data_IF_703715903010
#
_entry.id   IF_703715903010
#
_cell.length_a   1.000
_cell.length_b   1.000
_cell.length_c   1.000
_cell.angle_alpha   90.00
_cell.angle_beta   90.00
_cell.angle_gamma   90.00
#
_symmetry.space_group_name_H-M   'P 1'
#
loop_
_entity.id
_entity.type
_entity.pdbx_description
1 polymer ?
#
# COMPACT_ATOMS: atom_id res chain seq x y z
N UNK A 1 13.18 1.39 19.33
CA UNK A 1 12.26 2.60 19.10
C UNK A 1 12.02 3.89 20.31
N UNK A 2 12.38 5.03 20.52
CA UNK A 2 11.67 5.21 21.88
C UNK A 2 11.81 7.04 21.25
N UNK A 3 9.98 7.19 21.35
CA UNK A 3 9.51 8.48 21.42
C UNK A 3 9.38 9.44 22.41
N UNK A 4 9.68 10.69 22.43
CA UNK A 4 9.16 11.69 23.41
C UNK A 4 7.51 12.17 22.97
N UNK A 5 6.70 12.13 23.50
CA UNK A 5 5.87 12.53 23.49
C UNK A 5 5.20 13.84 24.78
N UNK A 6 4.45 14.87 24.92
CA UNK A 6 3.70 15.70 26.00
C UNK A 6 3.23 14.43 26.87
N UNK A 7 2.86 14.73 27.85
CA UNK A 7 2.05 14.11 29.07
C UNK A 7 0.87 13.71 28.25
N UNK A 8 -0.06 15.44 28.31
CA UNK A 8 -1.46 15.56 27.18
C UNK A 8 -1.41 14.16 26.33
N UNK A 9 -0.37 14.28 25.50
CA UNK A 9 -0.62 13.18 23.94
C UNK A 9 -0.50 11.74 24.68
N UNK A 10 0.26 11.19 25.90
CA UNK A 10 0.24 9.66 26.24
C UNK A 10 -1.17 9.69 26.66
N UNK A 11 -1.41 10.29 27.54
CA UNK A 11 -2.86 10.23 28.25
C UNK A 11 -4.32 9.81 27.24
N UNK A 12 -3.72 10.58 26.38
CA UNK A 12 -5.47 11.01 25.04
C UNK A 12 -5.02 9.64 24.27
N UNK A 13 -3.84 9.06 24.31
CA UNK A 13 -3.00 7.82 23.11
C UNK A 13 -3.55 6.46 23.68
N UNK A 14 -2.82 6.71 25.46
CA UNK A 14 -3.45 5.58 26.62
C UNK A 14 -5.41 5.63 26.66
N UNK A 15 -5.88 6.42 26.44
CA UNK A 15 -7.22 5.90 26.13
C UNK A 15 -7.80 5.52 24.96
N UNK A 16 -7.43 6.31 23.76
CA UNK A 16 -7.64 5.93 22.23
C UNK A 16 -7.21 4.32 22.29
N UNK A 17 -6.05 3.77 22.66
CA UNK A 17 -5.64 2.78 22.54
C UNK A 17 -6.37 1.81 23.19
N UNK A 18 -7.05 2.04 24.65
CA UNK A 18 -8.12 1.30 25.80
C UNK A 18 -9.65 0.90 24.76
N UNK A 19 -9.45 2.04 24.42
CA UNK A 19 -10.74 1.77 23.49
C UNK A 19 -11.31 0.62 22.27
N UNK A 20 -9.60 0.67 21.83
CA UNK A 20 -9.76 -0.10 20.96
C UNK A 20 -9.15 -1.77 21.47
N UNK A 21 -9.26 -1.85 22.46
CA UNK A 21 -8.34 -3.06 22.83
C UNK A 21 -7.10 -3.25 22.53
N UNK A 22 -6.48 -2.10 22.51
CA UNK A 22 -4.88 -2.46 22.05
C UNK A 22 -4.12 -2.05 23.42
N UNK A 23 -2.93 -2.20 22.99
CA UNK A 23 -1.40 -1.80 23.83
C UNK A 23 -1.09 -0.33 23.25
N UNK A 24 -0.97 0.65 23.61
CA UNK A 24 0.04 2.12 23.06
C UNK A 24 0.96 1.13 21.66
N UNK A 25 1.98 0.55 21.84
CA UNK A 25 2.60 0.21 20.52
C UNK A 25 2.60 -0.31 20.01
N UNK A 26 0.87 -1.06 20.09
CA UNK A 26 0.03 -1.81 18.97
C UNK A 26 -0.39 -0.81 17.98
N UNK A 27 -1.21 0.18 19.27
CA UNK A 27 -1.57 1.36 17.99
C UNK A 27 -0.97 2.49 17.79
N UNK A 28 0.07 2.21 17.68
CA UNK A 28 1.45 3.24 17.07
C UNK A 28 1.36 2.46 15.64
N UNK A 29 1.56 1.16 15.87
CA UNK A 29 2.10 0.33 14.87
C UNK A 29 1.55 0.20 13.49
N UNK A 30 -0.05 -0.08 14.12
CA UNK A 30 -0.82 0.34 12.86
C UNK A 30 -1.02 1.72 12.29
N UNK A 31 -0.56 2.70 13.14
CA UNK A 31 -0.92 4.10 12.43
C UNK A 31 0.56 4.47 11.73
N UNK A 32 1.97 3.92 11.62
CA UNK A 32 2.63 3.89 11.33
C UNK A 32 3.12 2.95 9.62
N UNK A 33 2.08 1.60 10.30
CA UNK A 33 2.11 0.63 8.76
C UNK A 33 0.51 1.05 7.93
N UNK A 34 -0.13 1.80 8.03
CA UNK A 34 -1.33 2.77 7.35
C UNK A 34 -0.41 3.85 6.84
N UNK A 35 0.25 4.53 7.06
CA UNK A 35 1.05 5.59 6.61
C UNK A 35 2.25 5.23 5.40
N UNK A 36 3.36 4.14 5.89
CA UNK A 36 3.44 3.17 5.14
C UNK A 36 3.43 2.36 3.79
N UNK A 37 2.39 2.07 4.19
CA UNK A 37 1.03 1.17 3.05
C UNK A 37 0.47 2.36 2.18
N UNK A 38 0.38 3.45 2.51
CA UNK A 38 -0.23 4.64 1.77
C UNK A 38 0.84 5.27 1.11
N UNK A 39 2.06 5.52 1.43
CA UNK A 39 3.47 5.94 0.61
C UNK A 39 3.83 4.72 -0.35
N UNK A 40 4.02 3.67 -0.25
CA UNK A 40 4.28 1.99 -0.67
C UNK A 40 3.45 1.68 -2.02
N UNK A 41 2.08 2.32 -1.68
CA UNK A 41 1.06 1.75 -3.13
C UNK A 41 1.39 2.15 -4.37
N UNK A 42 1.91 3.40 -4.52
CA UNK A 42 2.12 4.06 -5.62
C UNK A 42 3.52 3.17 -6.71
N UNK A 43 4.71 3.55 -5.51
CA UNK A 43 5.82 2.19 -5.68
C UNK A 43 5.44 1.02 -6.14
N UNK A 44 4.71 0.33 -5.66
CA UNK A 44 3.94 -1.09 -5.75
C UNK A 44 3.59 -1.36 -7.05
N UNK A 45 2.47 -0.71 -7.24
CA UNK A 45 1.96 -0.43 -8.65
C UNK A 45 2.62 0.18 -10.03
N UNK A 46 4.04 0.80 -9.84
CA UNK A 46 4.80 1.15 -10.66
C UNK A 46 5.91 0.07 -11.09
N UNK A 47 6.59 -0.14 -9.91
CA UNK A 47 7.26 -1.57 -10.19
C UNK A 47 6.71 -2.94 -11.07
N UNK A 48 5.23 -3.17 -10.57
CA UNK A 48 4.05 -4.31 -11.18
C UNK A 48 3.90 -3.78 -12.83
N UNK A 49 4.23 -2.14 -12.91
CA UNK A 49 3.63 -2.15 -14.18
C UNK A 49 5.26 -2.27 -14.94
N UNK A 50 5.68 -2.12 -14.16
CA UNK A 50 7.35 -1.53 -15.02
C UNK A 50 7.76 -3.50 -15.21
N UNK A 51 7.59 -4.33 -14.67
CA UNK A 51 7.58 -5.39 -14.89
C UNK A 51 6.96 -6.16 -15.46
N UNK A 52 5.74 -6.02 -16.06
CA UNK A 52 4.49 -6.32 -17.18
C UNK A 52 5.34 -5.73 -18.51
N UNK A 53 6.03 -4.39 -18.44
CA UNK A 53 6.40 -4.35 -19.68
C UNK A 53 8.09 -4.84 -20.30
N UNK A 54 9.24 -5.14 -19.22
CA UNK A 54 10.03 -5.66 -19.16
C UNK A 54 9.51 -7.02 -20.11
N UNK A 55 8.47 -7.92 -19.20
CA UNK A 55 8.16 -9.19 -19.27
C UNK A 55 7.53 -8.90 -21.23
N UNK A 56 6.89 -8.30 -21.54
CA UNK A 56 5.81 -8.09 -22.59
C UNK A 56 7.08 -7.80 -24.02
N UNK A 57 8.32 -6.69 -23.07
CA UNK A 57 9.42 -6.36 -24.51
C UNK A 57 10.26 -7.63 -24.60
N UNK A 58 10.71 -8.59 -23.90
CA UNK A 58 10.92 -10.09 -23.58
C UNK A 58 10.07 -11.23 -24.56
N UNK A 59 8.68 -11.00 -24.71
CA UNK A 59 8.06 -12.09 -25.19
C UNK A 59 7.97 -12.07 -26.55
N UNK A 60 8.72 -10.82 -27.10
CA UNK A 60 8.96 -10.71 -28.62
C UNK A 60 7.50 -10.86 -29.60
N UNK A 61 6.06 -11.19 -28.83
CA UNK A 61 5.14 -10.75 -29.32
C UNK A 61 4.20 -9.38 -29.83
N UNK A 62 4.61 -9.34 -31.08
CA UNK A 62 4.29 -8.06 -32.08
C UNK A 62 2.99 -7.39 -31.14
N UNK A 63 2.20 -6.77 -31.72
CA UNK A 63 1.25 -5.76 -31.06
C UNK A 63 0.13 -6.60 -31.67
N UNK A 64 -0.76 -6.53 -30.72
CA UNK A 64 -2.55 -7.72 -31.22
C UNK A 64 -2.83 -7.52 -31.95
N UNK A 65 -2.98 -8.21 -33.09
CA UNK A 65 -3.54 -8.12 -34.46
C UNK A 65 -5.38 -8.02 -34.26
N UNK A 66 -5.67 -8.03 -33.18
CA UNK A 66 -7.40 -8.23 -33.05
C UNK A 66 -7.97 -6.65 -33.15
N UNK A 67 -9.24 -7.02 -34.02
CA UNK A 67 -10.04 -5.53 -33.63
C UNK A 67 -10.55 -5.00 -32.54
N UNK A 68 -11.31 -4.13 -31.62
CA UNK A 68 -11.96 -4.03 -31.52
C UNK A 68 -12.90 -4.83 -30.54
N UNK A 69 -13.95 -4.82 -31.91
CA UNK A 69 -15.16 -5.62 -32.66
C UNK A 69 -14.30 -7.22 -32.30
N UNK A 70 -13.98 -7.62 -32.62
CA UNK A 70 -13.55 -9.14 -31.88
C UNK A 70 -13.17 -9.13 -30.71
N UNK A 71 -13.12 -8.16 -30.10
CA UNK A 71 -12.82 -8.78 -28.60
C UNK A 71 -14.16 -8.67 -27.78
N UNK A 72 -15.27 -7.81 -28.25
CA UNK A 72 -16.79 -7.46 -27.42
C UNK A 72 -17.64 -9.08 -27.76
N UNK A 73 -16.94 -9.75 -28.58
CA UNK A 73 -18.15 -11.27 -29.02
C UNK A 73 -17.79 -12.15 -28.00
N UNK A 74 -17.55 -11.87 -27.17
CA UNK A 74 -16.84 -13.08 -25.90
C UNK A 74 -18.08 -13.02 -24.96
#
# INVERSE_FOLDING_TARGET
MTIQLDEAVIRRAKIAAARRHTSLSGLLAQQITKIADSDERYERAKQEALALMDEAARSGESAPSWTREELYDR
#
